data_IF_003957348939
#
_entry.id   IF_003957348939
#
_cell.length_a   1.000
_cell.length_b   1.000
_cell.length_c   1.000
_cell.angle_alpha   90.00
_cell.angle_beta   90.00
_cell.angle_gamma   90.00
#
_symmetry.space_group_name_H-M   'P 1'
#
loop_
_entity.id
_entity.type
_entity.pdbx_description
1 polymer ?
#
# COMPACT_ATOMS: atom_id res chain seq x y z
N UNK A 1 37.76 1.30 14.55
CA UNK A 1 36.54 1.25 14.33
C UNK A 1 36.29 -0.23 14.64
N UNK A 2 35.39 -0.57 15.57
CA UNK A 2 35.01 -1.77 15.77
C UNK A 2 35.04 -2.93 14.90
N UNK A 3 35.46 -4.36 14.66
CA UNK A 3 34.79 -5.33 13.42
C UNK A 3 33.48 -5.91 13.30
N UNK A 4 33.11 -5.79 15.17
CA UNK A 4 31.48 -5.88 15.37
C UNK A 4 30.68 -4.31 15.08
N UNK A 5 31.11 -3.19 14.78
CA UNK A 5 30.13 -2.20 14.39
C UNK A 5 29.95 -2.59 13.11
N UNK A 6 30.81 -2.98 12.14
CA UNK A 6 30.93 -3.23 10.20
C UNK A 6 29.92 -4.57 10.14
N UNK A 7 29.90 -5.65 10.97
CA UNK A 7 29.54 -6.79 10.81
C UNK A 7 28.03 -6.55 11.41
N UNK A 8 27.82 -5.82 12.42
CA UNK A 8 26.18 -5.56 12.54
C UNK A 8 25.37 -4.66 11.94
N UNK A 9 25.92 -3.97 11.20
CA UNK A 9 25.71 -3.13 10.19
C UNK A 9 25.46 -3.75 9.43
N UNK A 10 26.19 -4.39 8.52
CA UNK A 10 25.89 -5.42 7.60
C UNK A 10 24.64 -6.21 8.05
N UNK A 11 25.23 -7.17 8.52
CA UNK A 11 23.84 -7.98 9.30
C UNK A 11 22.42 -7.04 9.40
N UNK A 12 22.46 -5.87 9.52
CA UNK A 12 21.20 -4.97 9.44
C UNK A 12 20.68 -4.64 8.28
N UNK A 13 21.58 -4.94 7.02
CA UNK A 13 20.91 -4.45 5.44
C UNK A 13 20.51 -5.44 4.87
N UNK A 14 20.49 -7.44 5.31
CA UNK A 14 20.51 -8.15 4.23
C UNK A 14 18.92 -8.90 4.78
N UNK A 15 18.58 -8.62 3.42
CA UNK A 15 17.21 -9.74 3.03
C UNK A 15 16.39 -10.23 3.91
N UNK A 16 15.24 -9.35 3.59
CA UNK A 16 13.44 -9.40 3.90
C UNK A 16 13.06 -10.30 5.57
N UNK A 17 13.21 -8.69 6.15
CA UNK A 17 12.21 -8.65 7.27
C UNK A 17 10.63 -9.36 7.17
N UNK A 18 10.71 -10.17 8.10
CA UNK A 18 9.75 -10.86 7.83
C UNK A 18 7.91 -10.05 7.59
N UNK A 19 8.23 -8.97 8.47
CA UNK A 19 6.89 -8.40 8.94
C UNK A 19 7.05 -7.15 7.73
N UNK A 20 8.31 -6.70 6.68
CA UNK A 20 8.34 -6.20 5.58
C UNK A 20 7.41 -6.47 4.40
N UNK A 21 7.48 -8.44 4.31
CA UNK A 21 7.10 -9.26 3.54
C UNK A 21 5.30 -9.19 3.40
N UNK A 22 4.55 -8.94 4.46
CA UNK A 22 3.97 -9.24 5.28
C UNK A 22 3.05 -7.77 4.83
N UNK A 23 3.45 -6.90 4.87
CA UNK A 23 3.44 -5.44 4.74
C UNK A 23 3.10 -5.13 3.01
N UNK A 24 4.06 -5.59 2.48
CA UNK A 24 4.06 -5.64 0.85
C UNK A 24 2.90 -6.57 0.46
N UNK A 25 2.65 -8.31 0.94
CA UNK A 25 1.52 -8.63 0.88
C UNK A 25 0.14 -8.57 1.31
N UNK A 26 -0.04 -7.33 1.86
CA UNK A 26 -1.46 -6.54 2.44
C UNK A 26 -1.10 -5.63 1.23
N UNK A 27 -0.36 -4.92 1.07
CA UNK A 27 -0.40 -3.59 -0.16
C UNK A 27 -0.76 -4.59 -1.36
N UNK A 28 -0.26 -5.49 -1.70
CA UNK A 28 -0.86 -5.97 -3.17
C UNK A 28 -2.30 -6.40 -3.08
N UNK A 29 -2.87 -6.95 -2.26
CA UNK A 29 -4.29 -6.92 -1.87
C UNK A 29 -5.08 -5.83 -1.98
N UNK A 30 -4.75 -4.76 -1.21
CA UNK A 30 -5.39 -3.20 -1.29
C UNK A 30 -5.20 -3.00 -2.64
N UNK A 31 -3.86 -2.83 -3.49
CA UNK A 31 -3.72 -2.62 -4.83
C UNK A 31 -4.76 -3.21 -5.23
N UNK A 32 -4.68 -4.92 -5.62
CA UNK A 32 -5.72 -5.19 -6.23
C UNK A 32 -7.10 -4.80 -6.13
N UNK A 33 -8.03 -4.66 -4.85
CA UNK A 33 -9.14 -3.79 -4.61
C UNK A 33 -9.07 -2.54 -5.36
N UNK A 34 -8.02 -1.85 -5.47
CA UNK A 34 -7.99 -0.39 -5.96
C UNK A 34 -8.55 -0.45 -7.41
N UNK A 35 -7.48 -1.29 -8.02
CA UNK A 35 -7.99 -1.69 -9.50
C UNK A 35 -8.99 -1.88 -9.96
N UNK A 36 -9.41 -2.94 -9.35
CA UNK A 36 -11.03 -3.76 -9.77
C UNK A 36 -11.79 -3.00 -9.21
N UNK A 37 -11.91 -2.74 -7.68
CA UNK A 37 -13.40 -2.24 -6.71
C UNK A 37 -12.70 -1.06 -6.30
N UNK A 38 -12.42 0.46 -6.94
CA UNK A 38 -11.44 1.16 -6.08
C UNK A 38 -12.99 1.55 -5.14
N UNK A 39 -14.07 1.47 -5.26
CA UNK A 39 -15.07 2.05 -4.64
C UNK A 39 -15.44 1.41 -3.46
N UNK A 40 -14.45 0.23 -3.20
CA UNK A 40 -15.24 -0.44 -1.91
C UNK A 40 -13.99 0.13 -0.95
N UNK A 41 -12.74 0.00 -1.04
CA UNK A 41 -11.77 1.26 -0.36
C UNK A 41 -12.27 2.41 -0.09
N UNK A 42 -13.12 3.64 -1.32
CA UNK A 42 -13.62 4.84 -0.44
C UNK A 42 -14.71 4.52 0.11
N UNK A 43 -15.51 2.88 0.37
CA UNK A 43 -17.23 3.10 1.05
C UNK A 43 -16.64 2.33 2.28
N UNK A 44 -15.07 2.12 2.57
CA UNK A 44 -14.58 1.73 3.86
C UNK A 44 -14.03 3.02 4.51
N UNK A 45 -13.02 3.53 3.81
CA UNK A 45 -12.96 4.93 4.21
C UNK A 45 -14.39 6.05 4.69
N UNK A 46 -15.14 6.07 4.23
CA UNK A 46 -16.41 6.93 4.38
C UNK A 46 -17.38 6.79 5.65
N UNK A 47 -17.13 5.08 5.98
CA UNK A 47 -17.79 4.71 7.03
C UNK A 47 -16.72 5.02 8.19
N UNK A 48 -15.46 4.90 8.39
CA UNK A 48 -14.09 5.65 9.31
C UNK A 48 -14.65 7.08 9.47
N UNK A 49 -14.85 7.53 8.19
CA UNK A 49 -15.18 9.12 8.18
C UNK A 49 -16.39 9.73 8.71
N UNK A 50 -17.22 9.14 8.62
CA UNK A 50 -18.89 9.79 9.78
C UNK A 50 -18.58 10.07 10.71
N UNK A 51 -17.21 9.00 11.69
CA UNK A 51 -17.14 9.98 13.01
C UNK A 51 -16.82 10.84 13.39
N UNK A 52 -15.87 11.84 11.87
CA UNK A 52 -14.92 12.54 12.10
C UNK A 52 -15.40 13.75 11.11
N UNK A 53 -16.08 13.76 9.70
CA UNK A 53 -16.24 14.48 8.46
C UNK A 53 -17.71 14.58 9.01
N UNK A 54 -18.34 15.82 8.61
CA UNK A 54 -19.77 16.44 8.90
C UNK A 54 -20.43 15.90 7.63
N UNK A 55 -19.92 15.79 6.43
CA UNK A 55 -20.57 15.25 5.22
C UNK A 55 -19.47 14.64 4.72
N UNK A 56 -19.58 13.07 4.78
CA UNK A 56 -17.97 12.30 4.02
C UNK A 56 -18.60 12.07 2.35
N UNK A 57 -19.99 11.98 2.18
CA UNK A 57 -20.72 11.45 1.28
C UNK A 57 -20.56 12.96 0.13
N UNK A 58 -20.22 13.99 0.32
CA UNK A 58 -19.37 15.06 -0.53
C UNK A 58 -18.50 15.17 -1.25
N UNK A 59 -17.49 13.84 -0.91
CA UNK A 59 -16.18 13.93 -0.99
C UNK A 59 -16.11 12.48 -1.97
N UNK A 60 -17.04 12.00 -2.21
CA UNK A 60 -17.33 10.87 -2.98
C UNK A 60 -16.43 11.16 -4.21
N UNK A 61 -15.25 10.14 -4.91
CA UNK A 61 -14.93 10.71 -5.96
C UNK A 61 -15.82 10.12 -7.14
N UNK A 62 -15.62 11.14 -8.40
CA UNK A 62 -16.70 10.95 -9.70
C UNK A 62 -16.02 9.89 -10.18
N UNK A 63 -16.65 9.23 -11.18
CA UNK A 63 -16.68 8.18 -11.81
C UNK A 63 -15.36 8.43 -12.58
N UNK A 64 -14.68 9.96 -13.46
CA UNK A 64 -13.62 10.02 -13.58
C UNK A 64 -12.56 9.64 -12.63
N UNK A 65 -13.08 10.32 -11.24
CA UNK A 65 -12.20 10.26 -10.28
C UNK A 65 -11.61 8.67 -10.13
N UNK A 66 -12.72 7.70 -9.90
CA UNK A 66 -12.81 6.14 -9.56
C UNK A 66 -11.57 5.72 -11.04
N UNK A 67 -11.71 6.52 -12.13
CA UNK A 67 -11.21 5.81 -13.25
C UNK A 67 -9.49 6.34 -13.15
N UNK A 68 -9.22 7.56 -12.37
CA UNK A 68 -7.98 7.92 -11.92
C UNK A 68 -7.19 6.96 -10.98
N UNK A 69 -8.37 6.59 -9.45
CA UNK A 69 -7.87 5.83 -8.90
C UNK A 69 -7.34 4.41 -9.09
N UNK A 70 -7.89 4.04 -10.44
CA UNK A 70 -7.55 2.49 -10.95
C UNK A 70 -5.97 2.92 -11.27
N UNK A 71 -6.21 3.93 -12.40
CA UNK A 71 -4.37 3.66 -13.18
C UNK A 71 -3.60 3.87 -11.82
N UNK A 72 -3.87 5.01 -10.77
CA UNK A 72 -2.92 4.59 -9.75
C UNK A 72 -2.48 3.16 -9.34
N UNK A 73 -4.12 2.81 -8.79
CA UNK A 73 -3.37 1.41 -8.35
C UNK A 73 -2.80 0.30 -9.15
N UNK A 74 -2.94 0.55 -10.41
CA UNK A 74 -1.92 -0.12 -11.07
C UNK A 74 -0.28 -0.04 -11.56
N UNK A 75 -0.17 1.20 -11.54
CA UNK A 75 1.15 1.82 -11.12
C UNK A 75 1.74 1.79 -10.00
N UNK A 76 1.02 1.70 -8.50
CA UNK A 76 1.13 0.88 -6.95
C UNK A 76 1.35 -0.49 -7.25
N UNK A 77 0.48 -1.22 -7.55
CA UNK A 77 0.34 -2.24 -8.05
C UNK A 77 1.84 -3.04 -8.91
N UNK A 78 2.12 -2.66 -9.56
CA UNK A 78 3.89 -2.61 -10.32
C UNK A 78 4.48 -2.43 -9.71
N UNK A 79 4.79 -1.53 -8.74
CA UNK A 79 5.73 -0.76 -7.65
C UNK A 79 5.95 -2.06 -6.72
N UNK A 80 4.49 -2.25 -5.94
CA UNK A 80 4.53 -3.63 -4.70
C UNK A 80 4.95 -5.03 -5.20
N UNK A 81 4.62 -5.16 -6.74
CA UNK A 81 5.17 -6.59 -7.29
C UNK A 81 6.87 -6.80 -7.07
N UNK A 82 7.15 -5.39 -7.83
CA UNK A 82 8.43 -4.89 -7.95
C UNK A 82 9.57 -5.13 -6.78
N UNK A 83 8.68 -4.65 -5.60
CA UNK A 83 9.71 -4.98 -4.09
C UNK A 83 9.50 -5.97 -4.06
N UNK A 84 8.43 -6.67 -4.12
CA UNK A 84 8.28 -7.96 -3.28
C UNK A 84 9.08 -9.34 -4.25
N UNK A 85 9.42 -9.29 -5.21
CA UNK A 85 10.52 -10.30 -6.09
C UNK A 85 11.60 -9.42 -6.13
N UNK A 86 12.16 -8.66 -5.42
CA UNK A 86 13.44 -7.62 -4.70
C UNK A 86 13.88 -8.53 -3.43
N UNK A 87 12.68 -9.04 -2.43
CA UNK A 87 12.99 -9.72 -1.17
C UNK A 87 12.92 -11.23 -1.78
N UNK A 88 12.80 -11.74 -2.86
CA UNK A 88 13.33 -13.25 -3.29
C UNK A 88 14.45 -13.41 -4.06
#
# INVERSE_FOLDING_TARGET
MSHDAIVQAASDSDGGRPVFVLLLCFFLVMGVVQVVRPQLLWKANSRLQRGWVRNPEATEPTSKGYAMNRVVGVIFLGFVIWMLVQQF
#
